data_IF_600089785759
#
_entry.id   IF_600089785759
#
_cell.length_a   1.000
_cell.length_b   1.000
_cell.length_c   1.000
_cell.angle_alpha   90.00
_cell.angle_beta   90.00
_cell.angle_gamma   90.00
#
_symmetry.space_group_name_H-M   'P 1'
#
loop_
_entity.id
_entity.type
_entity.pdbx_description
1 polymer ?
#
# COMPACT_ATOMS: atom_id res chain seq x y z
N UNK A 1 -35.11 65.14 -24.15
CA UNK A 1 -34.69 65.49 -25.52
C UNK A 1 -34.28 63.79 -26.06
N UNK A 2 -34.01 63.13 -26.47
CA UNK A 2 -33.80 62.47 -27.60
C UNK A 2 -32.77 60.98 -27.07
N UNK A 3 -33.37 59.88 -26.91
CA UNK A 3 -33.45 58.84 -27.89
C UNK A 3 -32.03 58.46 -28.24
N UNK A 4 -31.67 57.36 -28.01
CA UNK A 4 -31.62 56.03 -28.73
C UNK A 4 -31.29 54.69 -27.88
N UNK A 5 -32.06 53.66 -28.30
CA UNK A 5 -32.22 52.64 -29.11
C UNK A 5 -31.26 52.42 -29.28
N UNK A 6 -30.69 50.80 -29.09
CA UNK A 6 -29.38 50.09 -29.70
C UNK A 6 -29.22 48.72 -28.96
N UNK A 7 -29.83 47.83 -29.19
CA UNK A 7 -29.55 46.72 -30.10
C UNK A 7 -28.71 45.41 -28.90
N UNK A 8 -29.30 44.74 -28.75
CA UNK A 8 -29.18 43.27 -28.21
C UNK A 8 -29.34 42.47 -29.37
N UNK A 9 -28.08 41.65 -28.91
CA UNK A 9 -27.36 40.56 -29.91
C UNK A 9 -26.79 40.13 -28.94
N UNK A 10 -27.18 39.02 -28.59
CA UNK A 10 -27.12 37.59 -28.22
C UNK A 10 -25.63 37.04 -28.43
N UNK A 11 -25.07 36.97 -27.44
CA UNK A 11 -23.51 36.25 -27.01
C UNK A 11 -24.16 35.39 -26.69
N UNK A 12 -24.52 34.07 -27.34
CA UNK A 12 -24.55 32.69 -26.72
C UNK A 12 -23.19 32.22 -25.66
N UNK A 13 -22.82 32.29 -24.65
CA UNK A 13 -22.40 31.99 -24.12
C UNK A 13 -21.91 30.44 -24.35
N UNK A 14 -21.14 29.84 -24.91
CA UNK A 14 -20.58 28.43 -25.44
C UNK A 14 -19.56 28.68 -23.95
N UNK A 15 -20.23 28.17 -23.11
CA UNK A 15 -19.91 26.80 -21.52
C UNK A 15 -18.72 26.37 -22.62
N UNK A 16 -17.78 26.59 -22.11
CA UNK A 16 -16.37 25.82 -22.57
C UNK A 16 -16.97 24.27 -22.19
N UNK A 17 -16.98 22.95 -22.91
CA UNK A 17 -17.50 22.07 -22.76
C UNK A 17 -15.57 21.50 -22.71
N UNK A 18 -15.65 21.82 -21.47
CA UNK A 18 -13.56 20.76 -21.18
C UNK A 18 -14.54 19.27 -22.00
N UNK A 19 -13.18 19.26 -22.79
CA UNK A 19 -13.43 17.93 -23.81
C UNK A 19 -13.64 16.67 -22.84
N UNK A 20 -15.04 16.18 -22.83
CA UNK A 20 -15.09 15.36 -22.18
C UNK A 20 -14.56 13.82 -22.72
N UNK A 21 -13.24 13.42 -22.64
CA UNK A 21 -12.24 12.51 -23.21
C UNK A 21 -10.77 12.03 -22.82
N UNK A 22 -9.87 13.07 -22.43
CA UNK A 22 -8.63 12.99 -21.90
C UNK A 22 -8.81 12.59 -20.99
N UNK A 23 -8.18 11.43 -20.59
CA UNK A 23 -7.64 11.02 -18.96
C UNK A 23 -7.36 12.27 -18.55
N UNK A 24 -7.02 12.49 -16.98
CA UNK A 24 -6.06 13.40 -16.40
C UNK A 24 -5.57 12.09 -15.69
N UNK A 25 -4.17 12.77 -15.86
CA UNK A 25 -2.83 12.29 -15.78
C UNK A 25 -2.60 11.57 -14.17
N UNK A 26 -3.71 11.48 -13.57
CA UNK A 26 -4.16 10.86 -12.28
C UNK A 26 -5.23 9.61 -12.68
N UNK A 27 -6.03 9.61 -13.54
CA UNK A 27 -6.34 8.32 -13.49
C UNK A 27 -5.82 7.44 -14.55
N UNK A 28 -4.42 8.39 -15.64
CA UNK A 28 -3.78 6.90 -15.99
C UNK A 28 -2.67 6.33 -15.07
N UNK A 29 -2.14 7.38 -13.75
CA UNK A 29 -1.44 6.62 -13.27
C UNK A 29 -2.74 5.81 -12.18
N UNK A 30 -3.14 6.18 -11.73
CA UNK A 30 -4.43 5.19 -11.23
C UNK A 30 -4.70 4.04 -12.01
N UNK A 31 -4.53 3.78 -12.73
CA UNK A 31 -4.53 2.22 -13.55
C UNK A 31 -3.39 1.70 -13.74
N UNK A 32 -2.54 2.32 -13.48
CA UNK A 32 -1.22 1.56 -13.50
C UNK A 32 -0.17 0.62 -11.88
N UNK A 33 -0.97 1.72 -10.59
CA UNK A 33 -1.08 1.28 -9.79
C UNK A 33 -1.87 0.55 -9.15
N UNK A 34 -3.41 0.54 -9.72
CA UNK A 34 -4.27 -0.93 -10.21
C UNK A 34 -4.37 -2.24 -10.22
N UNK A 35 -3.24 -2.26 -11.19
CA UNK A 35 -3.14 -3.12 -11.82
C UNK A 35 -1.88 -3.64 -11.15
N UNK A 36 -1.05 -3.21 -10.34
CA UNK A 36 0.03 -3.38 -9.64
C UNK A 36 -0.50 -4.06 -8.67
N UNK A 37 -1.23 -3.14 -7.97
CA UNK A 37 -2.21 -3.92 -6.58
C UNK A 37 -2.76 -5.22 -6.42
N UNK A 38 -3.50 -5.10 -7.53
CA UNK A 38 -4.44 -6.32 -8.16
C UNK A 38 -3.60 -7.75 -8.12
N UNK A 39 -2.55 -7.69 -8.89
CA UNK A 39 -1.49 -8.33 -8.89
C UNK A 39 -0.58 -8.87 -7.50
N UNK A 40 -0.24 -8.17 -6.73
CA UNK A 40 -0.16 -8.64 -5.17
C UNK A 40 -1.53 -8.86 -4.22
N UNK A 41 -2.85 -8.70 -4.54
CA UNK A 41 -3.78 -9.62 -3.89
C UNK A 41 -4.16 -10.74 -4.36
N UNK A 42 -3.84 -10.68 -5.65
CA UNK A 42 -4.45 -12.11 -6.90
C UNK A 42 -3.28 -13.20 -5.57
N UNK A 43 -1.98 -12.98 -5.76
CA UNK A 43 -0.95 -13.35 -5.51
C UNK A 43 -0.93 -13.86 -3.86
N UNK A 44 -1.79 -12.78 -3.49
CA UNK A 44 -2.03 -13.81 -1.47
C UNK A 44 -3.30 -14.45 -1.34
N UNK A 45 -4.30 -14.23 -2.64
CA UNK A 45 -5.42 -15.08 -2.76
C UNK A 45 -5.25 -16.25 -3.24
N UNK A 46 -4.45 -16.46 -4.13
CA UNK A 46 -4.14 -17.63 -4.83
C UNK A 46 -3.60 -18.94 -3.70
N UNK A 47 -2.55 -17.86 -3.30
CA UNK A 47 -1.30 -18.33 -1.90
C UNK A 47 -2.24 -19.44 -0.48
N UNK A 48 -3.77 -18.36 -0.60
CA UNK A 48 -4.44 -19.15 0.64
C UNK A 48 -5.52 -20.32 -0.24
N UNK A 49 -5.81 -19.81 -1.36
CA UNK A 49 -6.50 -21.01 -2.19
C UNK A 49 -5.29 -22.56 -2.22
N UNK A 50 -4.02 -22.34 -2.56
CA UNK A 50 -3.41 -23.43 -2.49
C UNK A 50 -3.06 -24.01 -0.79
N UNK A 51 -3.20 -23.32 0.04
CA UNK A 51 -3.15 -23.59 1.79
C UNK A 51 -4.18 -24.26 1.41
N UNK A 52 -5.61 -23.90 1.28
CA UNK A 52 -6.67 -24.63 1.68
C UNK A 52 -6.71 -26.11 0.88
N UNK A 53 -6.11 -26.26 -0.21
CA UNK A 53 -6.28 -27.28 -1.11
C UNK A 53 -4.88 -28.17 -0.24
N UNK A 54 -3.68 -27.77 0.14
CA UNK A 54 -2.58 -28.77 0.95
C UNK A 54 -2.95 -28.72 1.96
N UNK A 55 -4.60 -28.45 2.50
CA UNK A 55 -4.29 -28.62 4.25
C UNK A 55 -3.91 -29.56 5.06
N UNK A 56 -4.33 -30.74 4.57
CA UNK A 56 -4.21 -32.14 5.22
C UNK A 56 -2.38 -32.51 5.01
N UNK A 57 -1.35 -31.35 4.60
CA UNK A 57 0.21 -31.71 4.74
C UNK A 57 0.66 -30.14 5.02
N UNK A 58 -0.03 -29.63 5.11
CA UNK A 58 0.32 -27.69 5.59
C UNK A 58 0.02 -27.40 7.26
N UNK A 59 1.35 -27.18 8.12
CA UNK A 59 1.59 -26.89 9.26
C UNK A 59 1.28 -25.30 9.19
N UNK A 60 0.30 -24.33 9.45
CA UNK A 60 0.21 -23.81 10.18
C UNK A 60 0.86 -22.87 11.24
N UNK A 61 1.49 -21.86 11.04
CA UNK A 61 1.89 -20.86 11.36
C UNK A 61 1.30 -19.32 11.92
N UNK A 62 0.41 -19.01 12.98
CA UNK A 62 -0.18 -18.11 13.45
C UNK A 62 0.43 -16.86 13.65
N UNK A 63 1.81 -16.39 13.24
CA UNK A 63 3.02 -15.40 13.39
C UNK A 63 2.77 -15.25 11.88
N UNK A 64 2.88 -16.17 11.29
CA UNK A 64 3.25 -15.77 9.21
C UNK A 64 1.60 -15.63 9.08
N UNK A 65 0.63 -15.94 9.49
CA UNK A 65 -0.67 -15.89 9.27
C UNK A 65 -1.04 -14.04 9.69
N UNK A 66 -0.58 -13.87 10.66
CA UNK A 66 -0.63 -12.57 11.02
C UNK A 66 -0.10 -11.53 10.08
N UNK A 67 0.87 -11.73 9.80
CA UNK A 67 2.00 -10.91 8.95
C UNK A 67 1.64 -11.02 7.41
N UNK A 68 0.59 -11.89 6.66
CA UNK A 68 0.46 -12.13 5.47
C UNK A 68 -1.21 -11.07 5.43
N UNK A 69 -1.79 -11.69 6.71
CA UNK A 69 -2.75 -10.14 7.13
C UNK A 69 -2.39 -9.17 7.01
N UNK A 70 -1.52 -8.55 7.10
CA UNK A 70 -0.70 -7.05 7.58
C UNK A 70 -0.26 -7.13 6.02
N UNK A 71 0.15 -7.52 5.21
CA UNK A 71 0.53 -7.48 3.78
C UNK A 71 -1.05 -7.33 3.18
N UNK A 72 -2.02 -8.33 3.59
CA UNK A 72 -3.23 -8.25 2.67
C UNK A 72 -3.68 -6.43 2.88
N UNK A 73 -3.93 -6.29 4.01
CA UNK A 73 -4.43 -5.47 4.51
C UNK A 73 -3.66 -3.95 4.23
N UNK A 74 -2.53 -4.21 4.10
CA UNK A 74 -1.78 -2.75 3.36
C UNK A 74 -1.34 -2.60 2.00
N UNK A 75 -1.92 -3.52 1.08
CA UNK A 75 -2.54 -3.47 -0.30
C UNK A 75 -3.68 -2.43 -0.28
N UNK A 76 -5.00 -2.68 0.58
CA UNK A 76 -6.05 -2.07 0.60
C UNK A 76 -5.94 -0.73 1.23
N UNK A 77 -4.74 -0.79 2.22
CA UNK A 77 -4.55 0.48 2.78
C UNK A 77 -3.88 1.39 1.85
N UNK A 78 -2.82 1.20 0.68
CA UNK A 78 -2.03 1.94 0.13
C UNK A 78 -3.16 2.55 -1.01
N UNK A 79 -3.82 1.55 -1.34
CA UNK A 79 -5.11 1.96 -2.34
C UNK A 79 -5.75 2.45 -1.86
N UNK A 80 -6.65 3.04 -1.24
CA UNK A 80 -7.42 3.67 0.33
C UNK A 80 -6.84 5.28 -0.18
N UNK A 81 -5.13 4.73 0.53
CA UNK A 81 -4.16 6.60 0.42
C UNK A 81 -4.03 7.07 -0.80
N UNK A 82 -3.79 6.01 -1.90
CA UNK A 82 -3.55 6.56 -2.94
C UNK A 82 -4.55 7.69 -3.50
N UNK A 83 -5.76 7.04 -3.34
CA UNK A 83 -6.76 7.92 -3.84
C UNK A 83 -6.94 9.43 -3.17
N UNK A 84 -6.36 9.91 -1.90
CA UNK A 84 -6.30 11.10 -1.72
C UNK A 84 -5.46 11.65 -2.50
N UNK A 85 -4.17 11.06 -3.24
CA UNK A 85 -3.85 12.24 -4.23
C UNK A 85 -4.24 12.74 -5.35
N UNK A 86 -5.56 12.10 -5.88
CA UNK A 86 -6.33 12.53 -6.95
C UNK A 86 -6.20 14.43 -6.62
N UNK A 87 -6.12 15.07 -5.84
CA UNK A 87 -6.41 16.57 -5.64
C UNK A 87 -4.28 17.13 -6.04
N UNK A 88 -3.70 16.24 -6.74
CA UNK A 88 -2.60 16.89 -6.62
C UNK A 88 -2.27 17.62 -8.40
N UNK A 89 -2.27 18.33 -8.55
CA UNK A 89 -2.21 18.76 -9.83
C UNK A 89 -1.33 18.85 -10.95
N UNK A 90 0.12 18.67 -10.52
CA UNK A 90 1.34 18.89 -11.28
C UNK A 90 2.05 17.37 -10.79
N UNK A 91 2.23 16.37 -11.56
CA UNK A 91 2.78 15.35 -11.21
C UNK A 91 3.82 15.56 -11.87
N UNK A 92 5.35 15.34 -11.11
CA UNK A 92 6.78 15.25 -11.78
C UNK A 92 7.05 13.90 -11.83
N UNK A 93 8.13 13.53 -12.34
CA UNK A 93 9.04 12.16 -12.85
C UNK A 93 9.03 11.18 -11.07
N UNK A 94 9.89 11.78 -10.76
CA UNK A 94 10.37 11.51 -9.20
C UNK A 94 9.22 11.53 -8.31
N UNK A 95 8.25 12.11 -7.99
CA UNK A 95 6.87 11.81 -6.92
C UNK A 95 6.54 10.74 -7.57
N UNK A 96 6.11 10.25 -8.64
CA UNK A 96 5.49 9.25 -9.73
C UNK A 96 6.32 8.22 -9.64
N UNK A 97 7.49 8.13 -9.63
CA UNK A 97 8.36 6.96 -9.17
C UNK A 97 8.51 6.74 -7.93
N UNK A 98 8.09 7.52 -7.11
CA UNK A 98 8.34 7.15 -5.33
C UNK A 98 6.98 6.28 -5.01
N UNK A 99 6.35 7.12 -6.10
CA UNK A 99 4.59 6.77 -5.54
C UNK A 99 4.70 4.91 -6.31
N UNK A 100 4.95 4.49 -7.41
CA UNK A 100 5.20 3.38 -7.82
C UNK A 100 6.04 2.34 -7.51
N UNK A 101 6.99 2.62 -6.79
CA UNK A 101 7.98 1.88 -5.80
C UNK A 101 7.47 1.16 -5.20
N UNK A 102 6.48 1.87 -4.36
CA UNK A 102 5.40 1.30 -3.16
C UNK A 102 5.07 0.04 -3.40
N UNK A 103 3.76 0.28 -4.27
CA UNK A 103 3.03 -0.77 -4.83
C UNK A 103 3.44 -2.16 -5.06
N UNK A 104 5.07 -1.96 -6.13
CA UNK A 104 5.76 -3.05 -6.73
C UNK A 104 6.25 -3.67 -4.94
N UNK A 105 7.04 -2.78 -4.27
CA UNK A 105 7.50 -3.63 -3.37
C UNK A 105 6.02 -4.19 -1.92
N UNK A 106 5.24 -3.85 -2.01
CA UNK A 106 3.76 -4.64 -1.77
C UNK A 106 3.51 -5.98 -2.11
N UNK A 107 3.96 -5.79 -3.69
CA UNK A 107 3.76 -7.16 -4.61
C UNK A 107 4.88 -8.14 -4.30
N UNK A 108 5.94 -7.89 -4.05
CA UNK A 108 7.56 -8.31 -3.59
C UNK A 108 6.84 -9.45 -1.79
N UNK A 109 6.33 -8.44 -1.42
CA UNK A 109 6.24 -8.93 -0.10
C UNK A 109 5.02 -10.00 -0.31
N UNK A 110 4.51 -9.68 -0.98
CA UNK A 110 2.89 -10.68 -1.31
C UNK A 110 3.70 -11.80 -1.65
N UNK A 111 4.78 -12.19 -2.68
CA UNK A 111 5.22 -13.21 -3.40
C UNK A 111 5.98 -13.79 -1.94
N UNK A 112 6.34 -13.14 -0.74
CA UNK A 112 6.95 -13.81 0.14
C UNK A 112 6.12 -14.48 1.14
N UNK A 113 5.07 -14.28 1.07
CA UNK A 113 4.07 -14.67 2.02
C UNK A 113 3.82 -16.29 2.15
N UNK A 114 4.33 -16.79 0.50
CA UNK A 114 3.83 -18.19 0.75
C UNK A 114 4.89 -19.10 0.01
N UNK A 115 4.79 -20.34 0.72
CA UNK A 115 5.89 -21.17 -0.11
C UNK A 115 5.78 -21.98 -1.60
N UNK A 116 6.91 -22.40 -2.22
CA UNK A 116 6.19 -23.45 -3.42
C UNK A 116 5.31 -24.31 -2.88
N UNK A 117 4.72 -24.91 -3.53
CA UNK A 117 3.49 -26.43 -3.42
C UNK A 117 3.77 -26.86 -4.54
N UNK A 118 4.85 -26.81 -5.19
CA UNK A 118 5.19 -27.86 -6.15
C UNK A 118 5.75 -29.61 -5.45
N UNK A 119 6.12 -29.19 -4.40
CA UNK A 119 6.93 -30.22 -3.95
C UNK A 119 5.71 -30.93 -2.95
N UNK A 120 5.54 -32.67 -2.70
CA UNK A 120 4.50 -33.23 -2.11
C UNK A 120 4.71 -33.29 -1.04
N UNK A 121 5.61 -33.14 -0.32
CA UNK A 121 6.00 -33.26 0.98
C UNK A 121 4.84 -32.10 2.00
N UNK A 122 5.38 -32.63 3.24
CA UNK A 122 4.96 -31.66 4.33
C UNK A 122 5.48 -30.21 4.45
N UNK A 123 4.72 -29.61 4.54
CA UNK A 123 4.70 -27.89 4.37
C UNK A 123 5.12 -26.92 5.45
N UNK A 124 5.91 -26.83 6.40
CA UNK A 124 5.88 -26.16 7.53
C UNK A 124 6.18 -24.63 7.83
N UNK A 125 4.72 -23.65 7.76
CA UNK A 125 4.60 -22.47 7.90
C UNK A 125 6.11 -21.75 9.06
N UNK A 126 6.25 -22.47 9.57
CA UNK A 126 7.40 -21.94 10.69
C UNK A 126 8.20 -21.82 10.10
N UNK A 127 9.08 -22.98 9.42
CA UNK A 127 10.42 -22.98 9.08
C UNK A 127 10.37 -22.29 7.82
N UNK A 128 9.25 -22.01 6.66
CA UNK A 128 9.39 -21.15 5.71
C UNK A 128 9.57 -20.11 5.96
N UNK A 129 9.11 -19.33 7.12
CA UNK A 129 8.93 -17.81 8.19
C UNK A 129 10.15 -17.77 8.47
N UNK A 130 11.19 -18.67 9.03
CA UNK A 130 12.16 -18.18 9.51
C UNK A 130 13.36 -18.03 8.49
N UNK A 131 13.13 -19.12 7.95
CA UNK A 131 14.15 -19.05 6.13
C UNK A 131 14.17 -17.50 5.64
N UNK A 132 13.08 -17.52 5.17
CA UNK A 132 12.46 -15.75 4.79
C UNK A 132 12.02 -15.11 5.91
N UNK A 133 12.58 -14.40 6.68
CA UNK A 133 12.12 -13.30 7.17
C UNK A 133 12.91 -11.99 7.46
N UNK A 134 14.19 -12.09 7.19
CA UNK A 134 15.15 -10.99 6.82
C UNK A 134 14.70 -10.67 5.73
N UNK A 135 14.57 -11.37 4.42
CA UNK A 135 14.21 -10.68 2.85
C UNK A 135 12.63 -9.87 3.31
N UNK A 136 11.68 -10.29 4.12
CA UNK A 136 10.65 -10.27 4.15
C UNK A 136 10.44 -8.39 5.09
N UNK A 137 10.87 -8.35 6.23
CA UNK A 137 11.41 -7.46 7.42
C UNK A 137 12.24 -6.43 6.53
N UNK A 138 13.11 -6.77 5.55
CA UNK A 138 14.10 -6.18 4.77
C UNK A 138 13.29 -5.26 3.87
N UNK A 139 12.44 -5.88 3.33
CA UNK A 139 11.45 -5.36 2.05
C UNK A 139 10.85 -4.65 3.16
N UNK A 140 9.89 -4.80 4.26
CA UNK A 140 8.81 -3.66 4.88
C UNK A 140 9.59 -3.05 5.42
N UNK A 141 10.76 -2.95 6.00
CA UNK A 141 11.74 -1.95 6.28
C UNK A 141 11.73 -0.52 4.95
N UNK A 142 12.44 -1.12 3.98
CA UNK A 142 12.67 -0.48 2.82
C UNK A 142 10.73 0.38 2.32
N UNK A 143 10.08 -0.19 2.30
CA UNK A 143 8.92 0.34 2.02
C UNK A 143 8.38 1.72 3.03
N UNK A 144 8.82 1.44 4.50
CA UNK A 144 8.50 2.70 5.53
C UNK A 144 9.81 3.37 4.88
N UNK A 145 10.77 3.17 4.83
CA UNK A 145 11.61 4.61 4.28
C UNK A 145 11.48 4.96 3.13
N UNK A 146 10.98 4.17 2.09
CA UNK A 146 10.32 5.13 0.80
C UNK A 146 9.14 6.15 1.10
N UNK A 147 8.07 5.34 1.98
CA UNK A 147 6.96 6.09 2.39
C UNK A 147 7.26 7.48 3.31
N UNK A 148 8.20 7.05 3.71
CA UNK A 148 9.00 8.56 4.73
C UNK A 148 9.41 9.37 3.83
N UNK A 149 10.45 9.16 3.03
CA UNK A 149 11.33 9.86 2.27
C UNK A 149 10.04 10.47 1.14
N UNK A 150 8.90 9.84 0.68
CA UNK A 150 7.95 10.82 -0.01
C UNK A 150 7.81 11.81 0.62
N UNK A 151 6.99 11.63 1.72
CA UNK A 151 6.21 12.38 2.49
C UNK A 151 7.26 13.86 3.02
N UNK A 152 8.34 13.46 3.34
CA UNK A 152 9.50 14.37 3.29
C UNK A 152 10.10 14.95 2.03
N UNK A 153 10.18 14.74 0.72
CA UNK A 153 10.68 15.10 -0.12
C UNK A 153 9.55 15.86 -0.89
N UNK A 154 8.31 15.39 -0.75
CA UNK A 154 7.05 15.65 -1.69
C UNK A 154 6.10 16.29 -1.27
N UNK A 155 5.63 16.06 -0.30
CA UNK A 155 4.52 16.37 0.85
C UNK A 155 4.76 17.37 1.82
N UNK A 156 5.90 17.86 2.18
CA UNK A 156 6.60 18.96 3.32
C UNK A 156 6.06 18.48 4.42
N UNK A 157 6.27 17.13 4.75
CA UNK A 157 5.78 17.09 5.99
C UNK A 157 6.08 17.20 7.32
N UNK A 158 6.25 17.61 8.52
CA UNK A 158 7.30 18.23 8.93
C UNK A 158 8.42 17.15 9.46
N UNK A 159 9.41 16.82 9.68
CA UNK A 159 9.76 15.67 10.42
C UNK A 159 9.23 15.33 11.63
N UNK A 160 9.31 15.91 12.15
CA UNK A 160 8.71 15.80 14.18
C UNK A 160 6.80 15.94 13.52
N UNK A 161 5.88 14.76 13.23
CA UNK A 161 4.96 14.77 13.15
C UNK A 161 4.04 13.34 13.84
N UNK A 162 3.09 13.70 13.93
CA UNK A 162 2.44 12.40 14.48
C UNK A 162 2.57 11.17 13.58
N UNK A 163 2.36 11.57 12.58
CA UNK A 163 2.43 10.25 11.08
C UNK A 163 4.12 10.00 11.05
N UNK A 164 4.73 10.84 11.43
CA UNK A 164 6.82 9.87 11.11
C UNK A 164 6.91 9.65 12.51
N UNK A 165 5.94 9.77 13.23
CA UNK A 165 6.53 9.25 15.23
C UNK A 165 6.02 7.48 14.53
N UNK A 166 4.67 7.49 14.13
CA UNK A 166 4.19 6.23 13.89
C UNK A 166 5.30 5.14 12.41
N UNK A 167 5.11 5.89 11.81
CA UNK A 167 6.06 5.13 10.51
C UNK A 167 7.53 4.85 11.49
N UNK A 168 8.02 5.49 11.72
CA UNK A 168 9.46 5.52 12.78
C UNK A 168 9.83 4.13 13.93
N UNK A 169 8.21 4.15 14.28
CA UNK A 169 8.02 2.99 15.25
C UNK A 169 7.96 1.87 14.47
N UNK A 170 6.99 1.71 13.27
CA UNK A 170 6.82 0.80 12.89
C UNK A 170 8.32 0.23 11.61
N UNK A 171 8.97 1.40 11.94
CA UNK A 171 10.17 0.97 11.29
C UNK A 171 11.53 0.21 12.61
N UNK A 172 11.55 0.70 13.43
CA UNK A 172 11.97 -0.28 14.15
C UNK A 172 11.35 -1.52 14.87
N UNK A 173 10.15 -1.63 14.29
CA UNK A 173 9.44 -3.15 14.28
C UNK A 173 10.22 -4.35 13.33
N UNK A 174 10.35 -3.22 12.11
CA UNK A 174 10.67 -4.19 10.87
C UNK A 174 12.18 -4.41 11.04
N UNK A 175 13.22 -3.61 11.66
CA UNK A 175 14.00 -3.59 12.08
C UNK A 175 14.71 -4.78 12.42
N UNK A 176 13.83 -4.75 14.09
CA UNK A 176 13.67 -5.75 15.12
C UNK A 176 13.86 -7.26 14.75
N UNK A 177 12.68 -7.02 13.64
CA UNK A 177 12.22 -8.43 12.89
C UNK A 177 13.24 -8.81 12.78
N UNK A 178 14.20 -8.32 11.69
CA UNK A 178 15.08 -8.40 10.39
C UNK A 178 16.21 -9.04 11.14
N UNK A 179 16.73 -8.37 12.21
CA UNK A 179 17.83 -8.78 13.47
C UNK A 179 17.72 -10.33 14.11
N UNK A 180 16.53 -10.14 14.74
CA UNK A 180 16.04 -11.13 15.64
C UNK A 180 15.49 -12.72 15.25
N UNK A 181 15.93 -13.57 15.62
CA UNK A 181 15.39 -15.12 15.04
C UNK A 181 14.76 -15.32 16.66
N UNK A 182 14.45 -14.80 17.36
CA UNK A 182 13.71 -15.46 18.80
C UNK A 182 12.34 -15.51 18.64
N UNK A 183 11.59 -16.26 18.57
CA UNK A 183 10.22 -16.50 17.81
C UNK A 183 8.98 -15.50 19.31
N UNK A 184 9.52 -15.19 20.51
CA UNK A 184 8.98 -14.72 21.33
C UNK A 184 8.74 -13.09 20.59
N UNK A 185 9.97 -12.62 20.25
CA UNK A 185 10.28 -11.14 19.85
C UNK A 185 9.17 -10.81 18.63
N UNK A 186 9.23 -12.40 17.45
CA UNK A 186 8.51 -12.44 16.42
C UNK A 186 6.80 -12.17 16.99
N UNK A 187 6.60 -13.00 17.55
CA UNK A 187 5.41 -13.28 18.47
C UNK A 187 4.21 -11.65 18.80
N UNK A 188 5.44 -10.79 19.86
CA UNK A 188 5.46 -9.66 20.21
C UNK A 188 4.89 -8.68 18.79
N UNK A 189 6.01 -8.63 17.65
CA UNK A 189 5.80 -7.82 16.54
C UNK A 189 4.52 -8.00 15.41
N UNK A 190 4.04 -9.44 15.41
CA UNK A 190 3.36 -9.74 15.11
C UNK A 190 1.67 -8.75 15.47
N UNK A 191 1.32 -8.88 17.12
CA UNK A 191 0.75 -8.30 17.62
C UNK A 191 0.48 -6.87 17.58
N UNK A 192 1.77 -6.05 17.66
CA UNK A 192 2.14 -4.76 17.28
C UNK A 192 2.16 -4.50 16.27
N UNK A 193 2.33 -5.12 14.71
CA UNK A 193 2.08 -4.53 13.49
C UNK A 193 0.53 -4.68 13.23
N UNK A 194 -0.56 -5.69 13.77
CA UNK A 194 -1.85 -5.69 14.33
C UNK A 194 -2.43 -4.98 14.63
N UNK A 195 -1.80 -4.30 15.64
CA UNK A 195 -2.90 -3.20 16.30
C UNK A 195 -1.98 -1.68 15.44
N UNK A 196 -1.14 -1.84 14.39
CA UNK A 196 -0.68 -0.63 13.71
C UNK A 196 -1.61 -0.27 12.84
N UNK A 197 -1.71 -1.64 12.27
CA UNK A 197 -2.30 -1.54 10.90
C UNK A 197 -3.83 -1.13 11.35
N UNK A 198 -4.66 -1.85 11.68
CA UNK A 198 -5.55 -1.64 12.40
C UNK A 198 -6.17 -0.47 12.75
N UNK A 199 -5.25 0.52 13.53
CA UNK A 199 -5.29 1.56 14.10
C UNK A 199 -5.64 2.77 12.64
N UNK A 200 -4.06 2.05 11.76
CA UNK A 200 -4.37 3.02 10.83
C UNK A 200 -5.40 3.22 10.01
N UNK A 201 -6.54 1.63 9.75
CA UNK A 201 -7.34 1.30 9.08
C UNK A 201 -8.50 2.95 9.48
N UNK A 202 -8.26 2.77 11.27
CA UNK A 202 -9.77 3.39 11.90
C UNK A 202 -9.02 4.82 11.87
N UNK A 203 -8.18 5.30 11.34
CA UNK A 203 -7.84 6.60 11.50
C UNK A 203 -7.83 7.12 10.10
N UNK A 204 -7.98 6.15 9.19
CA UNK A 204 -8.40 7.16 7.80
C UNK A 204 -9.28 6.71 7.58
N UNK A 205 -10.03 5.83 8.17
CA UNK A 205 -11.77 5.48 7.71
C UNK A 205 -12.33 6.85 8.48
N UNK A 206 -11.88 7.04 9.52
CA UNK A 206 -12.93 8.26 10.13
C UNK A 206 -12.70 9.93 9.67
N UNK A 207 -11.10 9.94 9.03
CA UNK A 207 -10.65 11.39 8.35
C UNK A 207 -11.29 11.16 6.79
N UNK A 208 -11.95 10.21 6.27
CA UNK A 208 -12.24 10.42 4.88
C UNK A 208 -13.26 9.92 4.26
N UNK A 209 -14.25 8.83 5.44
CA UNK A 209 -15.71 8.43 5.16
C UNK A 209 -16.90 9.68 5.82
#
# INVERSE_FOLDING_TARGET
MLTAVGTILGGTGEGGRCPSGMLTLFEYLAVIVSVVIGLGLTRILEGVGRVLEARARVQLYWVHLVFTGIVFLGHLLFWWLFWSSREVQAWSFFPFLFLLLQPIILYLLAGLCFPDFSDRGPIDFRDFYYRNHRWFFGLFALLMVLISLRDILFRAVPWISQGNAVKAGVLVIALVGDISSRPWIHAILALLGAIAILAAFFTFGLAYG
#
